data_IF_450073080779
#
_entry.id   IF_450073080779
#
_cell.length_a   1.000
_cell.length_b   1.000
_cell.length_c   1.000
_cell.angle_alpha   90.00
_cell.angle_beta   90.00
_cell.angle_gamma   90.00
#
_symmetry.space_group_name_H-M   'P 1'
#
loop_
_entity.id
_entity.type
_entity.pdbx_description
1 polymer ?
#
# COMPACT_ATOMS: atom_id res chain seq x y z
N UNK A 1 10.77 6.21 -25.28
CA UNK A 1 10.67 5.54 -24.40
C UNK A 1 12.48 5.82 -23.50
N UNK A 2 12.44 6.90 -22.59
CA UNK A 2 13.61 6.59 -21.69
C UNK A 2 14.07 5.49 -21.22
N UNK A 3 15.66 5.29 -21.35
CA UNK A 3 15.96 4.34 -20.67
C UNK A 3 15.96 4.54 -18.64
N UNK A 4 14.69 4.15 -18.26
CA UNK A 4 14.48 4.05 -16.54
C UNK A 4 13.62 3.97 -15.67
N UNK A 5 12.55 4.36 -16.22
CA UNK A 5 11.00 3.87 -15.48
C UNK A 5 11.08 2.26 -15.16
N UNK A 6 11.46 2.18 -14.08
CA UNK A 6 10.91 0.50 -13.66
C UNK A 6 9.48 0.38 -14.09
N UNK A 7 8.95 -0.57 -14.24
CA UNK A 7 7.58 -0.80 -14.40
C UNK A 7 7.09 -0.79 -13.58
N UNK A 8 6.19 0.01 -13.18
CA UNK A 8 5.40 0.17 -12.02
C UNK A 8 4.11 -0.56 -11.58
N UNK A 9 4.31 -2.08 -12.71
CA UNK A 9 3.03 -3.17 -13.26
C UNK A 9 2.85 -3.94 -11.64
N UNK A 10 4.10 -3.97 -11.11
CA UNK A 10 4.00 -5.12 -9.92
C UNK A 10 4.02 -4.87 -8.74
N UNK A 11 3.66 -2.99 -8.57
CA UNK A 11 2.97 -2.66 -7.59
C UNK A 11 1.90 -2.01 -7.84
N UNK A 12 0.93 -2.15 -9.27
CA UNK A 12 -0.09 -1.39 -9.56
C UNK A 12 -1.16 -3.17 -8.78
N UNK A 13 -2.41 -2.30 -8.75
CA UNK A 13 -3.63 -3.20 -7.96
C UNK A 13 -4.98 -2.75 -9.08
N UNK A 14 -5.74 -3.52 -8.74
CA UNK A 14 -7.18 -3.10 -8.99
C UNK A 14 -8.30 -3.05 -7.96
N UNK A 15 -8.51 -1.88 -7.61
CA UNK A 15 -9.40 -2.24 -7.14
C UNK A 15 -11.14 -2.96 -7.24
N UNK A 16 -11.81 -3.28 -6.55
CA UNK A 16 -13.05 -3.47 -6.18
C UNK A 16 -14.16 -2.74 -7.59
N UNK A 17 -13.99 -1.76 -7.81
CA UNK A 17 -14.56 -0.40 -8.69
C UNK A 17 -13.91 -0.37 -9.90
N UNK A 18 -12.93 -1.57 -10.37
CA UNK A 18 -11.84 -1.63 -11.75
C UNK A 18 -11.20 -1.21 -11.82
N UNK A 19 -10.56 0.43 -10.92
CA UNK A 19 -10.00 1.58 -11.08
C UNK A 19 -8.37 0.62 -10.69
N UNK A 20 -7.78 1.04 -11.68
CA UNK A 20 -6.04 0.97 -11.45
C UNK A 20 -5.81 1.78 -10.37
N UNK A 21 -4.76 1.71 -9.39
CA UNK A 21 -4.02 1.81 -8.61
C UNK A 21 -2.73 1.62 -8.13
N UNK A 22 -1.83 2.34 -7.79
CA UNK A 22 -0.27 2.17 -7.59
C UNK A 22 -0.34 2.12 -5.69
N UNK A 23 0.46 0.88 -5.44
CA UNK A 23 0.32 0.93 -3.69
C UNK A 23 1.54 1.29 -3.90
N UNK A 24 1.48 2.62 -2.59
CA UNK A 24 2.77 3.18 -2.19
C UNK A 24 2.88 3.26 -0.90
N UNK A 25 4.48 3.31 -0.45
CA UNK A 25 4.69 3.01 0.74
C UNK A 25 4.31 4.86 1.58
N UNK A 26 3.64 4.50 2.39
CA UNK A 26 3.38 5.74 3.46
C UNK A 26 4.77 5.91 4.35
N UNK A 27 4.27 4.81 5.04
CA UNK A 27 5.52 4.68 6.62
C UNK A 27 5.79 3.21 6.15
N UNK A 28 7.07 2.85 7.19
CA UNK A 28 7.82 1.73 7.14
C UNK A 28 8.45 1.07 8.61
N UNK A 29 8.43 0.56 8.90
CA UNK A 29 9.20 -0.28 10.04
C UNK A 29 8.68 -1.10 10.19
N UNK A 30 8.74 -1.71 11.71
CA UNK A 30 8.67 -3.01 11.94
C UNK A 30 6.81 -3.34 11.43
N UNK A 31 6.07 -2.20 10.89
CA UNK A 31 4.90 -2.69 10.04
C UNK A 31 5.21 -1.46 8.90
N UNK A 32 4.11 -1.63 7.84
CA UNK A 32 4.12 -0.49 6.90
C UNK A 32 3.12 -0.04 7.03
N UNK A 33 2.47 1.02 6.45
CA UNK A 33 1.21 1.34 6.13
C UNK A 33 1.86 2.04 4.59
N UNK A 34 0.73 2.00 3.71
CA UNK A 34 0.45 1.99 2.64
C UNK A 34 -0.56 2.46 1.89
N UNK A 35 -0.76 3.52 1.24
CA UNK A 35 -1.75 4.56 0.49
C UNK A 35 -1.62 3.97 -1.25
N UNK A 36 -3.05 4.19 -1.72
CA UNK A 36 -2.83 4.22 -3.50
C UNK A 36 -3.27 5.39 -3.67
N UNK A 37 -2.44 5.39 -5.03
CA UNK A 37 -2.23 6.26 -5.50
C UNK A 37 -2.38 6.80 -6.85
N UNK A 38 -2.83 7.54 -7.93
CA UNK A 38 -2.82 7.28 -9.65
C UNK A 38 -1.65 6.68 -9.97
N UNK A 39 -1.78 5.70 -10.80
CA UNK A 39 -0.43 5.04 -11.44
C UNK A 39 0.03 6.24 -12.16
N UNK A 40 -0.61 7.25 -13.11
CA UNK A 40 -0.05 7.83 -13.64
C UNK A 40 0.04 9.48 -13.09
N UNK A 41 -0.54 9.83 -12.49
CA UNK A 41 -0.25 10.86 -11.75
C UNK A 41 0.40 11.09 -10.22
N UNK A 42 0.39 10.07 -9.59
CA UNK A 42 0.86 9.79 -8.40
C UNK A 42 0.54 10.35 -7.55
N UNK A 43 -0.61 10.88 -7.47
CA UNK A 43 -1.69 11.93 -6.62
C UNK A 43 -2.60 10.55 -5.99
N UNK A 44 -2.97 10.62 -4.47
CA UNK A 44 -3.54 9.93 -3.48
C UNK A 44 -5.05 9.39 -3.67
N UNK A 45 -5.52 8.16 -3.84
CA UNK A 45 -6.53 8.16 -5.00
C UNK A 45 -7.91 7.94 -4.22
N UNK A 46 -7.41 7.71 -2.58
CA UNK A 46 -8.31 7.05 -1.67
C UNK A 46 -7.70 7.85 -0.43
N UNK A 47 -9.05 8.13 0.32
CA UNK A 47 -8.78 8.44 2.11
C UNK A 47 -8.93 7.40 2.93
N UNK A 48 -7.65 6.48 2.89
CA UNK A 48 -7.64 5.04 3.62
C UNK A 48 -6.19 5.05 3.87
N UNK A 49 -5.69 3.86 4.50
CA UNK A 49 -4.22 3.27 4.91
C UNK A 49 -4.64 1.42 4.49
N UNK A 50 -3.19 1.20 4.27
CA UNK A 50 -3.65 -0.20 4.34
C UNK A 50 -2.25 -0.86 5.10
N UNK A 51 -2.79 -1.05 6.48
CA UNK A 51 -1.24 -1.66 7.65
C UNK A 51 -1.00 -3.10 7.19
N UNK A 52 0.06 -3.24 6.68
CA UNK A 52 0.81 -4.52 6.70
C UNK A 52 1.56 -4.59 8.15
N UNK A 53 1.13 -5.93 9.41
CA UNK A 53 1.74 -5.82 10.62
C UNK A 53 1.97 -7.59 10.17
N UNK A 54 3.43 -7.40 10.12
CA UNK A 54 4.40 -8.68 10.70
C UNK A 54 4.93 -8.88 11.42
N UNK A 55 4.29 -10.23 12.20
CA UNK A 55 4.62 -10.87 13.28
C UNK A 55 6.16 -11.48 13.18
N UNK A 56 6.47 -11.81 14.66
CA UNK A 56 7.52 -12.28 14.90
C UNK A 56 7.56 -14.07 14.66
N UNK A 57 6.73 -14.04 15.07
CA UNK A 57 6.72 -15.79 14.21
C UNK A 57 6.25 -16.31 12.73
N UNK A 58 6.59 -14.75 11.87
CA UNK A 58 5.99 -14.70 10.73
C UNK A 58 4.91 -14.80 9.66
N UNK A 59 3.84 -14.68 11.21
CA UNK A 59 2.36 -14.56 10.35
C UNK A 59 2.18 -12.65 9.95
N UNK A 60 1.20 -12.53 9.04
CA UNK A 60 0.68 -11.48 8.84
C UNK A 60 -0.58 -11.45 9.00
N UNK A 61 -0.78 -9.96 9.15
CA UNK A 61 -2.22 -9.53 9.38
C UNK A 61 -2.45 -8.18 8.50
N UNK A 62 -3.49 -8.10 7.72
CA UNK A 62 -3.27 -7.04 6.99
C UNK A 62 -5.00 -6.27 7.40
N UNK A 63 -4.76 -5.30 6.79
CA UNK A 63 -5.84 -4.02 7.57
C UNK A 63 -6.66 -3.05 6.64
N UNK A 64 -7.78 -2.66 6.73
CA UNK A 64 -8.07 -1.27 5.56
C UNK A 64 -8.25 -0.66 7.06
N UNK A 65 -7.25 0.80 7.04
CA UNK A 65 -7.79 1.67 7.80
C UNK A 65 -8.71 2.82 7.58
N UNK A 66 -9.72 3.16 7.76
CA UNK A 66 -10.43 4.32 7.24
C UNK A 66 -10.84 4.96 8.57
N UNK A 67 -10.66 6.54 7.66
CA UNK A 67 -10.77 7.02 9.03
C UNK A 67 -12.47 7.46 8.97
N UNK A 68 -13.10 7.88 10.57
CA UNK A 68 -14.45 8.26 10.91
C UNK A 68 -14.76 9.58 10.48
N UNK A 69 -15.85 10.23 10.41
CA UNK A 69 -16.74 11.68 10.64
C UNK A 69 -15.88 11.95 12.08
N UNK A 70 -15.62 11.59 12.77
CA UNK A 70 -14.92 11.96 14.34
C UNK A 70 -13.48 11.60 13.92
N UNK A 71 -13.02 12.64 14.62
CA UNK A 71 -11.83 13.03 14.95
C UNK A 71 -11.00 12.21 15.27
N UNK A 72 -10.06 11.60 15.32
CA UNK A 72 -9.02 10.57 15.76
C UNK A 72 -9.63 9.26 15.59
N UNK A 73 -11.03 8.85 14.81
CA UNK A 73 -11.56 7.46 15.74
C UNK A 73 -11.36 6.80 13.89
N UNK A 74 -11.12 5.56 13.90
CA UNK A 74 -10.57 4.72 12.79
C UNK A 74 -11.52 3.43 12.76
N UNK A 75 -11.54 3.10 11.72
CA UNK A 75 -12.14 1.40 11.84
C UNK A 75 -11.13 0.91 10.76
N UNK A 76 -11.24 -0.65 11.27
CA UNK A 76 -10.02 -1.57 11.08
C UNK A 76 -10.93 -2.26 10.29
N UNK A 77 -10.71 -2.98 9.01
CA UNK A 77 -11.38 -3.98 8.12
C UNK A 77 -10.27 -4.93 8.44
N UNK A 78 -10.58 -6.40 8.42
CA UNK A 78 -9.47 -7.41 7.89
C UNK A 78 -9.25 -7.67 7.25
N UNK A 79 -8.65 -8.00 5.90
CA UNK A 79 -8.51 -8.70 4.66
C UNK A 79 -8.44 -9.70 5.12
N UNK A 80 -9.25 -10.69 4.09
CA UNK A 80 -9.45 -12.14 3.98
C UNK A 80 -8.48 -13.17 3.03
N UNK A 81 -7.39 -12.08 2.50
CA UNK A 81 -6.59 -12.59 0.99
C UNK A 81 -5.41 -11.41 2.01
N UNK A 82 -4.74 -12.04 2.45
CA UNK A 82 -3.10 -11.29 2.93
C UNK A 82 -2.70 -11.51 1.56
N UNK A 83 -1.80 -10.21 1.29
CA UNK A 83 -0.81 -10.11 0.27
C UNK A 83 0.32 -10.62 0.56
N UNK A 84 1.14 -10.23 1.76
CA UNK A 84 2.34 -10.18 2.66
C UNK A 84 3.48 -9.56 2.17
N UNK A 85 4.45 -9.16 3.45
CA UNK A 85 4.93 -8.57 3.45
C UNK A 85 6.18 -8.19 2.17
N UNK A 86 6.51 -9.42 0.65
CA UNK A 86 7.11 -8.90 0.08
C UNK A 86 6.47 -8.48 -0.97
N UNK A 87 5.64 -8.58 -1.22
CA UNK A 87 4.75 -7.43 -2.48
C UNK A 87 5.86 -5.78 -2.32
N UNK A 88 5.90 -5.84 -3.99
CA UNK A 88 6.21 -4.91 -4.05
C UNK A 88 4.97 -3.40 -4.14
N UNK A 89 5.72 -2.42 -3.54
CA UNK A 89 4.97 -1.27 -3.08
C UNK A 89 6.26 0.11 -4.33
N UNK A 90 5.27 1.53 -4.58
CA UNK A 90 6.43 2.30 -5.02
C UNK A 90 7.29 3.34 -3.57
N UNK A 91 8.15 3.57 -3.60
CA UNK A 91 8.40 4.19 -2.61
C UNK A 91 8.57 5.72 -2.75
N UNK A 92 7.54 6.62 -2.69
CA UNK A 92 7.80 8.16 -2.98
C UNK A 92 9.17 9.22 -2.53
N UNK A 93 9.88 8.62 -1.59
CA UNK A 93 11.19 8.69 -1.04
C UNK A 93 12.56 8.42 -2.36
N UNK A 94 12.15 6.91 -2.72
CA UNK A 94 13.51 6.71 -3.55
C UNK A 94 12.99 6.79 -5.11
N UNK A 95 12.21 7.04 -4.99
CA UNK A 95 11.31 6.47 -6.99
C UNK A 95 11.22 5.48 -7.17
N UNK A 96 11.65 4.24 -6.56
CA UNK A 96 11.45 2.81 -6.91
C UNK A 96 10.86 1.91 -6.20
N UNK A 97 10.79 1.20 -6.66
CA UNK A 97 9.98 -0.38 -6.38
C UNK A 97 10.62 -0.95 -5.44
N UNK A 98 10.17 -1.33 -3.61
CA UNK A 98 10.83 -2.27 -2.68
C UNK A 98 9.31 -3.04 -1.83
N UNK A 99 9.86 -3.85 -1.13
CA UNK A 99 8.92 -4.68 -0.75
C UNK A 99 7.97 -3.65 0.70
N UNK A 100 7.17 -4.08 0.41
CA UNK A 100 6.53 -3.48 1.82
C UNK A 100 7.41 -3.52 3.26
N UNK A 101 7.45 -4.83 3.64
CA UNK A 101 8.75 -5.12 4.20
C UNK A 101 9.58 -5.75 4.14
N UNK A 102 10.98 -5.04 3.90
CA UNK A 102 11.90 -5.80 3.71
C UNK A 102 12.75 -7.23 4.61
#
# INVERSE_FOLDING_TARGET
>A
MSEGEESLEEAITVSKKGKRELRSIHSRGRFALLEYRDPMTKEKTENKFKLVLLHENGEVDEYFIIPLKQANRFLLLKEKKVKGPKVKAWNPKTGRLEEVIP
#
